data_IF_074568036240
#
_entry.id   IF_074568036240
#
_cell.length_a   1.000
_cell.length_b   1.000
_cell.length_c   1.000
_cell.angle_alpha   90.00
_cell.angle_beta   90.00
_cell.angle_gamma   90.00
#
_symmetry.space_group_name_H-M   'P 1'
#
loop_
_entity.id
_entity.type
_entity.pdbx_description
1 polymer ?
#
# COMPACT_ATOMS: atom_id res chain seq x y z
N UNK A 1 0.48 -11.39 18.09
CA UNK A 1 0.02 -10.51 18.29
C UNK A 1 -1.75 -9.78 18.31
N UNK A 2 -2.64 -9.63 19.14
CA UNK A 2 -3.98 -9.90 18.75
C UNK A 2 -4.32 -8.37 18.10
N UNK A 3 -4.86 -8.41 17.26
CA UNK A 3 -5.24 -7.33 16.95
C UNK A 3 -6.82 -6.07 18.00
N UNK A 4 -6.46 -5.21 17.36
CA UNK A 4 -7.72 -4.40 18.79
C UNK A 4 -8.90 -4.01 17.50
N UNK A 5 -9.76 -3.62 17.87
CA UNK A 5 -11.26 -3.11 17.09
C UNK A 5 -10.38 -2.49 16.12
N UNK A 6 -9.82 -0.85 16.59
CA UNK A 6 -9.58 -0.10 15.70
C UNK A 6 -8.60 -0.67 14.38
N UNK A 7 -7.80 -1.59 14.76
CA UNK A 7 -6.98 -2.75 13.43
C UNK A 7 -8.14 -3.24 12.52
N UNK A 8 -8.99 -3.96 13.11
CA UNK A 8 -9.94 -4.29 12.21
C UNK A 8 -10.73 -3.98 11.58
N UNK A 9 -11.35 -2.80 12.30
CA UNK A 9 -12.06 -1.53 11.29
C UNK A 9 -11.19 -1.01 10.04
N UNK A 10 -9.75 -1.08 10.19
CA UNK A 10 -8.85 -0.25 9.53
C UNK A 10 -8.51 -1.26 8.33
N UNK A 11 -8.69 -2.79 8.43
CA UNK A 11 -8.60 -4.12 7.92
C UNK A 11 -9.50 -3.97 6.63
N UNK A 12 -10.85 -4.02 6.89
CA UNK A 12 -11.99 -3.65 6.16
C UNK A 12 -11.61 -2.64 5.30
N UNK A 13 -11.11 -1.94 6.05
CA UNK A 13 -11.25 -0.43 5.00
C UNK A 13 -10.41 0.02 3.99
N UNK A 14 -9.10 -1.03 4.07
CA UNK A 14 -8.20 -1.64 3.06
C UNK A 14 -8.44 -2.49 2.31
N UNK A 15 -9.22 -3.66 2.81
CA UNK A 15 -9.79 -4.37 1.89
C UNK A 15 -10.83 -3.86 0.62
N UNK A 16 -12.02 -3.18 1.32
CA UNK A 16 -12.70 -2.34 0.34
C UNK A 16 -11.85 -1.72 -0.53
N UNK A 17 -10.84 -0.66 -0.28
CA UNK A 17 -9.93 0.34 -0.91
C UNK A 17 -9.68 -0.49 -1.97
N UNK A 18 -8.91 -1.97 -1.61
CA UNK A 18 -7.89 -2.24 -2.59
C UNK A 18 -9.05 -3.25 -4.04
N UNK A 19 -10.32 -3.27 -3.39
CA UNK A 19 -11.32 -4.09 -4.32
C UNK A 19 -11.07 -5.22 -3.77
N UNK A 20 -10.56 -6.05 -2.55
CA UNK A 20 -10.29 -7.07 -2.40
C UNK A 20 -11.74 -7.81 -1.25
N UNK A 21 -12.46 -7.62 -1.11
CA UNK A 21 -13.63 -8.01 -0.40
C UNK A 21 -13.94 -9.77 -1.33
N UNK A 22 -13.93 -9.90 -2.38
CA UNK A 22 -14.46 -10.96 -3.16
C UNK A 22 -13.29 -12.03 -3.38
N UNK A 23 -12.28 -11.84 -2.88
CA UNK A 23 -10.68 -12.76 -2.71
C UNK A 23 -10.06 -13.30 -1.34
N UNK A 24 -10.46 -12.63 -0.39
CA UNK A 24 -10.36 -12.41 0.48
C UNK A 24 -10.44 -14.06 1.73
N UNK A 25 -11.09 -14.61 0.96
CA UNK A 25 -10.92 -16.15 1.52
C UNK A 25 -10.44 -17.43 0.39
N UNK A 26 -9.69 -16.58 -0.48
CA UNK A 26 -9.26 -17.50 -1.50
C UNK A 26 -7.58 -17.88 -1.12
N UNK A 27 -6.91 -19.17 -1.11
CA UNK A 27 -5.46 -18.97 -1.09
C UNK A 27 -4.63 -18.50 -1.68
N UNK A 28 -3.49 -17.88 -0.97
CA UNK A 28 -2.71 -16.78 -1.30
C UNK A 28 -2.40 -17.21 -3.09
N UNK A 29 -1.97 -18.54 -3.17
CA UNK A 29 -1.69 -19.34 -4.28
C UNK A 29 -2.34 -18.96 -5.73
N UNK A 30 -3.60 -18.65 -5.19
CA UNK A 30 -4.83 -18.61 -6.20
C UNK A 30 -4.98 -16.73 -6.51
N UNK A 31 -4.03 -16.19 -6.07
CA UNK A 31 -4.26 -14.97 -6.05
C UNK A 31 -3.36 -14.02 -7.47
N UNK A 32 -3.81 -13.46 -7.72
CA UNK A 32 -3.05 -12.56 -9.64
C UNK A 32 -1.99 -12.03 -8.80
N UNK A 33 -1.14 -11.67 -9.73
CA UNK A 33 0.07 -10.67 -8.84
C UNK A 33 -0.70 -9.29 -8.50
N UNK A 34 -1.73 -8.62 -9.42
CA UNK A 34 -1.92 -7.46 -8.43
C UNK A 34 -2.33 -7.81 -7.00
N UNK A 35 -3.53 -9.00 -6.78
CA UNK A 35 -4.16 -8.75 -5.93
C UNK A 35 -3.20 -9.55 -4.70
N UNK A 36 -1.92 -10.32 -4.84
CA UNK A 36 -1.06 -10.45 -4.26
C UNK A 36 -0.13 -9.17 -3.67
N UNK A 37 -0.01 -8.71 -4.54
CA UNK A 37 0.43 -7.09 -4.41
C UNK A 37 -0.28 -6.59 -2.75
N UNK A 38 -1.82 -6.32 -3.51
CA UNK A 38 -3.09 -5.49 -2.62
C UNK A 38 -2.30 -5.90 -0.98
N UNK A 39 -2.84 -7.81 -1.47
CA UNK A 39 -2.54 -8.16 0.41
C UNK A 39 -1.17 -7.50 0.76
N UNK A 40 0.10 -7.63 0.09
CA UNK A 40 1.36 -7.35 0.60
C UNK A 40 1.41 -5.62 1.35
N UNK A 41 0.71 -4.90 0.59
CA UNK A 41 0.84 -3.65 0.60
C UNK A 41 -0.66 -3.44 2.33
N UNK A 42 -1.25 -4.09 2.29
CA UNK A 42 -2.44 -4.03 3.38
C UNK A 42 -1.37 -4.34 4.66
N UNK A 43 -0.75 -5.77 4.49
CA UNK A 43 0.09 -6.18 5.43
C UNK A 43 1.03 -4.97 6.11
N UNK A 44 1.92 -4.32 4.74
CA UNK A 44 2.42 -3.18 5.47
C UNK A 44 1.77 -1.69 5.98
N UNK A 45 1.01 -1.62 5.59
CA UNK A 45 0.19 -0.55 6.03
C UNK A 45 -0.08 -0.68 7.63
N UNK A 46 -0.90 -2.24 7.83
CA UNK A 46 -1.27 -2.53 8.96
C UNK A 46 -0.24 -2.87 9.91
N UNK A 47 1.14 -2.43 9.78
CA UNK A 47 2.22 -2.96 10.75
C UNK A 47 2.59 -1.54 11.49
N UNK A 48 1.83 -0.16 10.55
CA UNK A 48 2.12 0.58 11.85
C UNK A 48 3.59 1.06 11.90
N UNK A 49 4.23 0.55 11.03
CA UNK A 49 6.04 1.39 11.07
C UNK A 49 6.10 2.88 11.06
N UNK A 50 6.77 3.04 11.07
CA UNK A 50 6.77 5.11 11.02
C UNK A 50 7.81 4.94 9.28
N UNK A 51 8.34 4.07 9.26
CA UNK A 51 9.21 3.97 7.53
C UNK A 51 8.61 2.89 6.66
N UNK A 52 8.29 3.26 5.47
CA UNK A 52 7.40 2.29 4.63
C UNK A 52 8.69 2.32 3.58
N UNK A 53 9.35 0.93 3.13
CA UNK A 53 9.92 0.78 2.06
C UNK A 53 9.34 -0.13 0.84
N UNK A 54 9.28 0.49 0.17
CA UNK A 54 8.06 0.34 -0.85
C UNK A 54 9.01 -0.37 -2.37
N UNK A 55 8.37 -1.38 -2.98
CA UNK A 55 9.41 -1.56 -4.17
C UNK A 55 8.20 -1.44 -5.66
N UNK A 56 8.12 -0.50 -6.25
CA UNK A 56 7.75 -0.53 -7.43
C UNK A 56 6.02 -0.42 -6.81
N UNK A 57 5.73 0.49 -6.53
CA UNK A 57 4.52 0.61 -5.23
C UNK A 57 3.10 0.02 -6.30
N UNK A 58 3.21 1.00 -7.44
CA UNK A 58 1.63 0.66 -8.40
C UNK A 58 2.52 -0.19 -9.44
N UNK A 59 2.80 -0.80 -9.76
CA UNK A 59 3.01 -1.75 -10.67
C UNK A 59 1.91 -2.52 -10.19
N UNK A 60 1.34 -3.17 -11.64
CA UNK A 60 0.26 -4.30 -11.48
C UNK A 60 -0.74 -3.32 -10.94
N UNK A 61 -1.60 -2.77 -10.70
CA UNK A 61 -2.51 -2.21 -10.01
C UNK A 61 -3.26 -1.19 -11.28
N UNK A 62 -4.51 -1.44 -10.40
CA UNK A 62 -5.52 -1.03 -11.12
C UNK A 62 -5.66 0.03 -10.80
N UNK A 63 -6.11 1.53 -11.59
CA UNK A 63 -6.27 3.06 -11.28
C UNK A 63 -6.99 3.11 -9.82
N UNK A 64 -7.98 2.77 -9.88
CA UNK A 64 -8.86 2.50 -8.43
C UNK A 64 -7.85 2.56 -7.46
N UNK A 65 -6.65 1.46 -7.76
CA UNK A 65 -6.03 1.17 -6.15
C UNK A 65 -4.58 1.93 -6.28
N UNK A 66 -4.35 2.54 -7.80
CA UNK A 66 -3.53 3.14 -7.30
C UNK A 66 -3.49 4.56 -6.13
N UNK A 67 -5.10 5.06 -6.71
CA UNK A 67 -5.74 6.67 -6.14
C UNK A 67 -5.87 6.09 -4.61
N UNK A 68 -6.17 4.94 -4.25
CA UNK A 68 -6.84 4.54 -2.66
C UNK A 68 -5.44 4.36 -1.89
N UNK A 69 -4.43 3.71 -3.06
CA UNK A 69 -2.74 4.00 -2.26
C UNK A 69 -2.54 4.99 -2.43
N UNK A 70 -2.54 6.24 -3.20
CA UNK A 70 -1.79 7.01 -3.15
C UNK A 70 -2.10 8.25 -2.32
N UNK A 71 -3.95 7.87 -1.53
CA UNK A 71 -4.17 8.46 -0.55
C UNK A 71 -3.68 8.13 0.99
N UNK A 72 -3.71 6.46 0.97
CA UNK A 72 -3.14 6.11 2.15
C UNK A 72 -1.55 6.72 2.69
N UNK A 73 -0.47 6.71 1.53
CA UNK A 73 0.27 7.44 1.47
C UNK A 73 0.55 8.78 2.05
N UNK A 74 -0.49 9.50 1.44
CA UNK A 74 -0.48 10.82 2.05
C UNK A 74 -0.53 11.01 3.25
N UNK A 75 -1.86 10.10 4.10
CA UNK A 75 -2.05 10.33 4.90
C UNK A 75 -0.90 9.60 5.86
N UNK A 76 0.06 8.98 5.65
CA UNK A 76 1.55 8.47 6.17
C UNK A 76 1.96 9.28 6.10
N UNK A 77 2.64 9.89 5.37
CA UNK A 77 3.36 11.23 5.34
C UNK A 77 2.75 11.93 6.46
N UNK A 78 1.87 12.42 6.17
CA UNK A 78 0.97 13.70 7.67
C UNK A 78 0.44 12.94 8.95
N UNK A 79 0.97 11.87 9.13
CA UNK A 79 1.18 11.39 10.24
C UNK A 79 2.61 11.20 10.23
N UNK A 80 3.64 12.05 10.10
CA UNK A 80 5.17 12.02 9.87
C UNK A 80 5.72 11.04 10.06
N UNK A 81 5.00 10.03 9.12
CA UNK A 81 5.81 8.86 8.23
C UNK A 81 6.86 9.10 7.26
N UNK A 82 7.51 8.36 6.74
CA UNK A 82 8.25 8.35 6.13
C UNK A 82 8.55 6.79 4.97
N UNK A 83 8.51 7.19 3.61
CA UNK A 83 8.12 6.30 2.52
C UNK A 83 9.52 6.33 1.82
N UNK A 84 10.62 5.58 1.55
CA UNK A 84 11.14 5.19 0.96
C UNK A 84 10.53 4.04 -0.68
N UNK A 85 10.78 4.54 -1.59
CA UNK A 85 9.93 3.62 -2.63
C UNK A 85 11.00 3.56 -3.79
N UNK A 86 11.33 2.37 -4.57
CA UNK A 86 12.45 2.26 -5.82
C UNK A 86 11.18 2.23 -6.92
N UNK A 87 11.65 2.77 -7.88
CA UNK A 87 11.14 3.04 -9.01
C UNK A 87 12.26 2.82 -10.76
N UNK A 88 11.30 2.12 -11.11
CA UNK A 88 11.92 2.78 -12.61
C UNK A 88 11.62 3.73 -14.06
N UNK A 89 10.54 4.25 -13.37
CA UNK A 89 10.20 5.01 -14.34
C UNK A 89 10.78 6.54 -13.94
N UNK A 90 10.75 7.49 -14.29
CA UNK A 90 11.38 9.12 -13.67
C UNK A 90 10.10 9.97 -13.36
N UNK A 91 9.49 9.49 -12.16
CA UNK A 91 8.94 9.80 -11.66
C UNK A 91 8.97 10.91 -10.60
N UNK A 92 9.82 11.37 -10.91
CA UNK A 92 10.60 12.81 -9.99
C UNK A 92 9.79 14.09 -10.36
N UNK A 93 8.92 13.98 -11.51
CA UNK A 93 8.23 15.72 -11.47
C UNK A 93 7.02 15.72 -10.08
N UNK A 94 6.34 14.41 -9.48
CA UNK A 94 5.93 14.57 -8.59
C UNK A 94 6.47 15.19 -7.03
N UNK A 95 6.22 16.02 -6.78
CA UNK A 95 6.39 16.22 -5.46
C UNK A 95 6.34 15.62 -4.60
N UNK A 96 7.32 15.00 -4.00
CA UNK A 96 7.13 14.26 -2.96
C UNK A 96 7.99 14.52 -1.89
N UNK A 97 6.60 15.41 -0.76
CA UNK A 97 7.72 16.05 0.34
C UNK A 97 8.40 14.89 0.97
N UNK A 98 8.02 14.32 1.64
CA UNK A 98 8.86 13.45 2.62
C UNK A 98 9.25 12.01 1.79
N UNK A 99 9.04 11.71 0.52
CA UNK A 99 9.06 10.70 -0.13
C UNK A 99 10.55 10.64 -0.97
N UNK A 100 11.07 9.43 -0.65
CA UNK A 100 12.75 9.58 -1.27
C UNK A 100 12.32 8.33 -2.43
N UNK A 101 12.73 8.58 -3.34
CA UNK A 101 12.42 7.60 -4.51
C UNK A 101 14.06 6.95 -5.01
N UNK A 102 14.35 5.87 -4.96
CA UNK A 102 15.45 5.22 -5.27
C UNK A 102 15.44 4.31 -6.55
N UNK A 103 16.09 4.49 -7.23
CA UNK A 103 16.18 4.12 -9.04
C UNK A 103 16.56 2.49 -9.03
N UNK A 104 16.27 1.89 -9.19
CA UNK A 104 17.15 0.42 -9.15
C UNK A 104 17.57 0.07 -10.91
#
# INVERSE_FOLDING_TARGET
MNPNVTDLIDLNNLVSGFNLDSVMDKPVEILSSGQAKKTALIGLILSKRSVWIMDEPFANLDLASIEYLTHRMDLHIQSKGMIIRTSNQDDLSESPQLAIVLES
#
